data_IF_454929416856
#
_entry.id   IF_454929416856
#
_cell.length_a   1.000
_cell.length_b   1.000
_cell.length_c   1.000
_cell.angle_alpha   90.00
_cell.angle_beta   90.00
_cell.angle_gamma   90.00
#
_symmetry.space_group_name_H-M   'P 1'
#
loop_
_entity.id
_entity.type
_entity.pdbx_description
1 polymer ?
#
# COMPACT_ATOMS: atom_id res chain seq x y z
N UNK A 1 0.73 -15.48 7.24
CA UNK A 1 2.32 -15.17 6.77
C UNK A 1 2.27 -13.27 7.34
N UNK A 2 3.18 -12.81 8.24
CA UNK A 2 3.57 -11.52 8.26
C UNK A 2 4.79 -10.86 7.57
N UNK A 3 4.74 -9.47 6.36
CA UNK A 3 5.77 -9.08 6.23
C UNK A 3 6.12 -7.36 7.26
N UNK A 4 6.93 -7.76 7.58
CA UNK A 4 7.56 -6.65 8.81
C UNK A 4 7.66 -5.20 7.61
N UNK A 5 7.59 -3.87 8.21
CA UNK A 5 8.35 -2.76 6.88
C UNK A 5 9.11 -2.34 7.86
N UNK A 6 9.94 -1.74 7.67
CA UNK A 6 11.01 -0.77 8.11
C UNK A 6 10.51 0.09 8.95
N UNK A 7 9.40 1.05 8.79
CA UNK A 7 8.92 2.04 9.42
C UNK A 7 7.68 2.14 9.15
N UNK A 8 6.98 2.23 9.85
CA UNK A 8 5.56 2.64 9.80
C UNK A 8 4.80 3.87 8.38
N UNK A 9 3.86 3.41 7.45
CA UNK A 9 3.97 3.98 6.59
C UNK A 9 2.08 4.06 5.86
N UNK A 10 1.66 5.30 5.93
CA UNK A 10 0.24 5.21 4.89
C UNK A 10 0.73 4.81 3.94
N UNK A 11 1.34 4.78 2.86
CA UNK A 11 1.80 5.17 1.65
C UNK A 11 2.00 3.95 0.76
N UNK A 12 -0.12 3.88 0.07
CA UNK A 12 -0.46 2.93 -0.35
C UNK A 12 0.45 2.42 -0.89
N UNK A 13 1.38 2.95 -2.12
CA UNK A 13 2.73 2.26 -3.41
C UNK A 13 3.26 0.89 -2.36
N UNK A 14 3.74 1.23 -1.17
CA UNK A 14 4.64 0.65 -0.12
C UNK A 14 3.58 -0.64 0.66
N UNK A 15 2.39 -0.04 1.10
CA UNK A 15 1.45 -1.27 1.09
C UNK A 15 1.27 -2.39 0.40
N UNK A 16 1.02 -1.67 -1.13
CA UNK A 16 0.98 -2.74 -2.26
C UNK A 16 2.19 -3.74 -2.83
N UNK A 17 3.07 -3.23 -2.34
CA UNK A 17 4.18 -3.92 -2.64
C UNK A 17 4.65 -4.65 -1.72
N UNK A 18 4.55 -4.56 -0.43
CA UNK A 18 4.87 -5.67 0.56
C UNK A 18 3.39 -6.83 0.63
N UNK A 19 2.41 -6.62 0.28
CA UNK A 19 1.37 -7.47 -0.09
C UNK A 19 1.66 -8.30 -1.62
N UNK A 20 2.17 -7.67 -2.34
CA UNK A 20 2.61 -8.47 -3.64
C UNK A 20 3.83 -9.57 -3.39
N UNK A 21 4.79 -8.73 -2.47
CA UNK A 21 5.88 -9.78 -1.74
C UNK A 21 5.00 -11.14 -0.90
N UNK A 22 4.23 -10.65 -0.05
CA UNK A 22 3.11 -11.66 0.40
C UNK A 22 2.79 -12.50 -0.05
N UNK A 23 1.50 -12.62 -1.36
CA UNK A 23 1.41 -13.22 -2.22
C UNK A 23 1.97 -14.19 -3.22
N UNK A 24 3.80 -13.88 -3.64
CA UNK A 24 4.29 -14.48 -4.30
C UNK A 24 4.99 -14.98 -3.31
N UNK A 25 5.30 -15.09 -1.79
CA UNK A 25 5.35 -16.09 -0.92
C UNK A 25 4.52 -16.88 -0.38
N UNK A 26 3.34 -17.13 -0.66
CA UNK A 26 2.23 -17.81 -0.44
C UNK A 26 1.65 -18.71 -1.11
N UNK A 27 1.72 -18.06 -2.52
CA UNK A 27 1.13 -18.50 -3.95
C UNK A 27 1.76 -20.04 -4.17
N UNK A 28 0.25 -21.06 -4.08
CA UNK A 28 0.94 -22.07 -4.53
C UNK A 28 -0.05 -22.62 -5.83
N UNK A 29 1.28 -23.46 -6.58
CA UNK A 29 0.33 -23.43 -8.20
C UNK A 29 -1.39 -24.45 -8.48
N UNK A 30 -1.97 -24.52 -9.04
CA UNK A 30 -2.65 -25.47 -8.57
C UNK A 30 -4.17 -25.47 -8.31
N UNK A 31 -3.83 -23.91 -6.78
CA UNK A 31 -5.05 -23.76 -5.91
C UNK A 31 -5.47 -22.38 -6.41
N UNK A 32 -6.78 -22.49 -6.11
CA UNK A 32 -7.71 -21.51 -6.75
C UNK A 32 -8.28 -20.55 -5.44
N UNK A 33 -7.72 -18.74 -5.43
CA UNK A 33 -8.00 -18.32 -4.18
C UNK A 33 -9.12 -17.42 -4.57
N UNK A 34 -9.88 -17.69 -3.75
CA UNK A 34 -11.16 -16.85 -3.66
C UNK A 34 -11.68 -15.55 -3.30
N UNK A 35 -10.54 -15.43 -2.21
CA UNK A 35 -10.37 -14.07 -1.19
C UNK A 35 -8.90 -13.85 -0.63
N UNK A 36 -8.30 -12.70 -0.98
CA UNK A 36 -7.35 -12.05 0.33
C UNK A 36 -7.49 -10.94 1.23
N UNK A 37 -6.72 -10.92 2.56
CA UNK A 37 -7.19 -9.46 3.17
C UNK A 37 -5.94 -9.24 4.05
N UNK A 38 -5.80 -7.80 4.09
CA UNK A 38 -4.57 -7.88 4.63
C UNK A 38 -5.32 -6.62 6.33
N UNK A 39 -4.45 -7.21 7.06
CA UNK A 39 -4.39 -6.52 8.42
C UNK A 39 -3.28 -5.95 8.71
N UNK A 40 -3.02 -4.38 9.05
CA UNK A 40 -2.27 -3.81 9.74
C UNK A 40 -2.13 -3.54 10.96
N UNK A 41 -1.10 -4.00 11.27
CA UNK A 41 -0.87 -4.30 13.55
C UNK A 41 0.12 -2.70 13.21
N UNK A 42 0.29 -2.66 14.42
CA UNK A 42 1.09 -1.47 15.17
C UNK A 42 1.21 -0.43 14.76
N UNK A 43 -0.27 0.30 14.26
CA UNK A 43 -0.82 1.44 14.26
C UNK A 43 -0.21 2.57 14.58
N UNK A 44 0.74 3.39 14.73
CA UNK A 44 1.03 4.39 15.32
C UNK A 44 0.00 5.96 14.49
N UNK A 45 0.14 6.89 15.69
CA UNK A 45 -0.47 8.23 15.13
C UNK A 45 0.15 8.34 13.89
N UNK A 46 -0.11 9.23 13.19
CA UNK A 46 0.71 10.18 12.24
C UNK A 46 1.86 10.61 12.30
N UNK A 47 2.81 10.71 12.23
CA UNK A 47 4.17 11.24 12.21
C UNK A 47 3.74 12.89 12.46
N UNK A 48 4.05 13.45 13.50
CA UNK A 48 4.86 15.05 12.86
C UNK A 48 6.19 15.04 12.37
N UNK A 49 6.51 15.59 11.39
CA UNK A 49 6.80 15.62 9.82
C UNK A 49 8.47 15.89 10.90
N UNK A 50 9.14 14.48 11.01
CA UNK A 50 10.47 14.66 10.93
C UNK A 50 10.91 14.26 10.00
N UNK A 51 12.35 15.26 9.18
CA UNK A 51 13.14 15.21 8.14
C UNK A 51 14.26 14.14 8.95
N UNK A 52 13.67 12.34 8.36
CA UNK A 52 14.81 11.58 8.52
C UNK A 52 15.85 12.03 7.84
N UNK A 53 17.26 11.70 9.24
CA UNK A 53 18.24 12.42 8.75
C UNK A 53 18.87 11.11 7.95
N UNK A 54 18.32 10.12 7.65
CA UNK A 54 18.95 8.73 7.09
C UNK A 54 17.96 7.74 6.56
N UNK A 55 16.80 8.53 6.11
CA UNK A 55 16.00 7.91 5.15
C UNK A 55 16.37 7.45 3.98
N UNK A 56 15.69 6.22 3.49
CA UNK A 56 15.75 6.30 1.69
C UNK A 56 14.47 6.13 1.19
N UNK A 57 13.06 6.76 1.89
CA UNK A 57 11.79 6.78 1.66
C UNK A 57 11.87 8.74 1.24
N UNK A 58 11.37 9.29 0.24
CA UNK A 58 10.74 10.71 0.39
C UNK A 58 9.43 9.94 0.81
N UNK A 59 9.12 11.03 2.34
CA UNK A 59 8.06 11.29 2.71
C UNK A 59 6.88 12.10 2.63
N UNK A 60 7.96 13.18 2.11
CA UNK A 60 7.13 14.50 1.92
C UNK A 60 6.63 14.48 0.44
N UNK A 61 6.76 13.38 -0.88
CA UNK A 61 6.26 12.96 -1.88
C UNK A 61 5.26 12.40 -1.45
N UNK A 62 5.67 11.19 -0.95
CA UNK A 62 4.36 10.27 -0.26
C UNK A 62 3.76 10.72 0.06
N UNK A 63 3.23 11.75 0.89
CA UNK A 63 2.61 12.33 2.29
C UNK A 63 1.66 13.28 0.81
N UNK A 64 2.13 14.07 0.30
CA UNK A 64 1.44 15.05 -1.07
C UNK A 64 1.07 14.05 -1.88
N UNK A 65 1.19 12.69 -2.29
CA UNK A 65 0.42 12.16 -3.36
C UNK A 65 -1.08 11.26 -3.05
N UNK A 66 -0.38 11.01 -1.45
CA UNK A 66 -1.75 10.41 -0.69
C UNK A 66 -2.81 11.68 -0.58
N UNK A 67 -2.39 12.52 -0.26
CA UNK A 67 -3.17 13.78 0.45
C UNK A 67 -3.53 14.09 -1.27
N UNK A 68 -2.97 14.44 -2.32
CA UNK A 68 -3.85 14.43 -3.26
C UNK A 68 -4.94 13.49 -4.08
N UNK A 69 -4.30 12.37 -3.77
CA UNK A 69 -5.11 10.93 -4.17
C UNK A 69 -6.44 11.09 -2.69
N UNK A 70 -6.25 10.95 -2.11
CA UNK A 70 -7.59 10.93 -0.71
C UNK A 70 -8.52 12.27 -1.43
N UNK A 71 -8.29 13.63 -1.77
CA UNK A 71 -8.39 14.70 -2.38
C UNK A 71 -9.53 14.42 -3.32
N UNK A 72 -8.93 13.90 -4.22
CA UNK A 72 -9.67 13.55 -5.76
C UNK A 72 -10.82 12.55 -5.17
N UNK A 73 -10.43 11.19 -4.32
CA UNK A 73 -11.10 10.69 -4.34
C UNK A 73 -12.82 10.88 -3.65
N UNK A 74 -12.10 11.84 -2.52
CA UNK A 74 -13.12 13.19 -1.55
C UNK A 74 -13.91 13.58 -2.54
N UNK A 75 -13.31 13.88 -3.08
CA UNK A 75 -14.28 14.65 -4.70
C UNK A 75 -15.37 14.21 -5.69
N UNK A 76 -14.74 12.70 -5.68
CA UNK A 76 -15.68 12.19 -7.31
C UNK A 76 -15.99 11.23 -7.04
N UNK A 77 -16.03 10.40 -5.53
CA UNK A 77 -16.29 9.07 -5.11
C UNK A 77 -15.35 8.11 -4.60
N UNK A 78 -15.65 7.23 -3.57
CA UNK A 78 -14.42 6.43 -3.07
C UNK A 78 -13.99 5.63 -4.41
N UNK A 79 -12.58 5.64 -4.73
CA UNK A 79 -11.54 5.05 -5.41
C UNK A 79 -11.80 5.71 -6.80
N UNK A 80 -12.00 6.85 -7.10
CA UNK A 80 -12.07 7.33 -8.10
C UNK A 80 -10.51 7.74 -8.58
N UNK A 81 -9.84 7.65 -8.24
CA UNK A 81 -8.14 7.44 -8.42
C UNK A 81 -7.94 5.90 -7.34
N UNK A 82 -7.18 5.36 -7.96
CA UNK A 82 -6.00 4.13 -7.48
C UNK A 82 -4.72 4.00 -7.87
N UNK A 83 -4.11 3.64 -7.03
CA UNK A 83 -2.66 2.98 -7.70
C UNK A 83 -2.26 2.47 -9.17
N UNK A 84 -1.84 2.47 -10.29
CA UNK A 84 -2.28 2.01 -11.25
C UNK A 84 -1.65 0.28 -11.51
N UNK A 85 -0.75 0.12 -10.57
CA UNK A 85 -0.66 -1.12 -10.14
C UNK A 85 -1.88 -2.06 -9.72
N UNK A 86 -2.42 -1.49 -9.15
CA UNK A 86 -3.83 -2.41 -8.65
C UNK A 86 -5.01 -2.52 -9.77
N UNK A 87 -4.68 -1.84 -10.74
CA UNK A 87 -5.33 -1.95 -12.10
C UNK A 87 -5.20 -3.11 -12.76
N UNK A 88 -4.05 -3.94 -12.70
CA UNK A 88 -3.48 -5.01 -13.43
C UNK A 88 -3.92 -6.07 -13.18
N UNK A 89 -5.05 -6.33 -12.23
CA UNK A 89 -5.18 -7.57 -11.03
C UNK A 89 -6.44 -8.17 -11.99
N UNK A 90 -6.35 -7.65 -13.77
CA UNK A 90 -7.66 -7.83 -14.43
C UNK A 90 -6.68 -9.76 -14.98
N UNK A 91 -6.90 -10.42 -14.26
CA UNK A 91 -7.23 -11.85 -14.77
C UNK A 91 -6.25 -12.07 -16.19
N UNK A 92 -5.29 -12.40 -16.03
CA UNK A 92 -4.11 -13.48 -17.06
C UNK A 92 -4.82 -14.83 -16.67
N UNK A 93 -5.97 -15.73 -16.98
CA UNK A 93 -6.05 -16.56 -16.61
C UNK A 93 -5.80 -17.82 -17.79
#
# INVERSE_FOLDING_TARGET
MTVHMPEATDDSMQLIKAAWRAVAALWVPDYRYSKAGIITQDLVPPPVPRRALFDNLDHERAANVMAVTDEANRRRGRAAVVPATTMNLGIQS
#
